data_IF_363455974784
#
_entry.id   IF_363455974784
#
_cell.length_a   1.000
_cell.length_b   1.000
_cell.length_c   1.000
_cell.angle_alpha   90.00
_cell.angle_beta   90.00
_cell.angle_gamma   90.00
#
_symmetry.space_group_name_H-M   'P 1'
#
loop_
_entity.id
_entity.type
_entity.pdbx_description
1 polymer ?
#
# COMPACT_ATOMS: atom_id res chain seq x y z
N UNK A 1 -22.54 34.97 14.18
CA UNK A 1 -22.24 33.81 15.00
C UNK A 1 -21.26 34.03 15.18
N UNK A 2 -20.63 33.41 16.66
CA UNK A 2 -19.56 33.82 17.00
C UNK A 2 -18.39 33.74 16.32
N UNK A 3 -17.74 35.10 16.66
CA UNK A 3 -15.85 34.90 16.04
C UNK A 3 -14.86 33.52 17.02
N UNK A 4 -15.44 33.53 18.30
CA UNK A 4 -14.81 32.76 19.28
C UNK A 4 -15.30 30.90 18.64
N UNK A 5 -16.06 30.47 17.74
CA UNK A 5 -16.19 29.36 17.52
C UNK A 5 -15.83 29.41 15.95
N UNK A 6 -15.33 30.51 15.33
CA UNK A 6 -14.24 30.02 14.43
C UNK A 6 -12.95 30.39 14.38
N UNK A 7 -12.39 30.96 15.66
CA UNK A 7 -11.07 30.89 16.20
C UNK A 7 -11.06 29.68 16.58
N UNK A 8 -11.89 28.49 17.10
CA UNK A 8 -11.55 27.22 17.77
C UNK A 8 -10.97 26.61 16.93
N UNK A 9 -12.08 26.64 15.51
CA UNK A 9 -11.85 25.84 14.32
C UNK A 9 -10.76 25.86 13.77
N UNK A 10 -9.90 27.32 13.07
CA UNK A 10 -8.55 27.82 13.06
C UNK A 10 -7.68 26.77 13.24
N UNK A 11 -7.59 27.07 15.07
CA UNK A 11 -6.26 26.55 15.55
C UNK A 11 -6.43 25.15 15.62
N UNK A 12 -7.61 24.36 15.52
CA UNK A 12 -7.70 23.22 15.45
C UNK A 12 -6.80 22.30 14.46
N UNK A 13 -7.84 23.18 13.14
CA UNK A 13 -7.22 22.88 11.65
C UNK A 13 -5.60 23.02 11.40
N UNK A 14 -5.45 24.13 12.14
CA UNK A 14 -3.57 24.39 12.16
C UNK A 14 -2.60 23.03 12.33
N UNK A 15 -3.37 22.72 14.07
CA UNK A 15 -2.91 21.44 14.24
C UNK A 15 -2.67 20.32 13.68
N UNK A 16 -3.89 20.00 12.80
CA UNK A 16 -4.22 19.00 11.99
C UNK A 16 -3.88 19.26 10.53
N UNK A 17 -3.42 20.40 9.86
CA UNK A 17 -2.99 20.30 8.61
C UNK A 17 -1.71 19.74 7.98
N UNK A 18 -0.65 19.27 9.08
CA UNK A 18 0.21 18.16 8.23
C UNK A 18 -0.47 16.61 8.46
N UNK A 19 -1.35 16.32 8.65
CA UNK A 19 -2.37 15.13 8.80
C UNK A 19 -2.91 15.55 7.19
N UNK A 20 -3.64 16.24 7.77
CA UNK A 20 -4.28 16.95 6.01
C UNK A 20 -3.49 16.67 4.64
N UNK A 21 -2.10 17.13 4.59
CA UNK A 21 -1.21 17.61 3.78
C UNK A 21 -0.58 16.06 3.61
N UNK A 22 -0.41 15.26 4.44
CA UNK A 22 0.34 13.37 4.20
C UNK A 22 -0.81 12.83 3.73
N UNK A 23 -2.01 13.48 3.74
CA UNK A 23 -3.29 12.45 2.94
C UNK A 23 -3.56 12.53 2.12
N UNK A 24 -3.20 14.33 1.50
CA UNK A 24 -3.60 14.14 0.40
C UNK A 24 -2.53 13.94 -0.77
N UNK A 25 -0.97 13.94 -0.34
CA UNK A 25 0.34 13.93 -0.76
C UNK A 25 0.25 12.27 -1.08
N UNK A 26 -0.50 11.50 0.12
CA UNK A 26 -0.27 9.77 0.38
C UNK A 26 -1.26 9.73 -1.67
N UNK A 27 -2.30 10.17 -1.29
CA UNK A 27 -3.15 10.19 -2.33
C UNK A 27 -2.48 10.48 -3.96
N UNK A 28 -2.09 11.14 -4.02
CA UNK A 28 -1.30 11.79 -5.23
C UNK A 28 0.69 11.49 -5.48
N UNK A 29 0.82 10.70 -5.03
CA UNK A 29 2.25 10.30 -4.98
C UNK A 29 2.94 10.86 -6.00
N UNK A 30 2.25 10.39 -6.96
CA UNK A 30 2.86 10.28 -8.68
C UNK A 30 2.88 11.85 -9.46
N UNK A 31 1.80 12.73 -8.77
CA UNK A 31 1.55 13.77 -9.29
C UNK A 31 1.35 14.74 -8.04
N UNK A 32 3.01 15.43 -7.96
CA UNK A 32 2.99 16.54 -7.16
C UNK A 32 2.18 18.00 -7.27
N UNK A 33 1.73 18.26 -8.49
CA UNK A 33 1.21 19.51 -8.90
C UNK A 33 -0.53 19.32 -9.36
N UNK A 34 -1.26 17.75 -8.84
CA UNK A 34 -2.23 17.28 -8.32
C UNK A 34 -2.61 17.46 -7.09
N UNK A 35 -1.28 17.00 -6.18
CA UNK A 35 -1.28 17.29 -4.69
C UNK A 35 -1.41 18.82 -4.09
N UNK A 36 -0.78 19.47 -4.77
CA UNK A 36 -1.22 20.91 -4.61
C UNK A 36 -2.56 21.31 -4.95
N UNK A 37 -3.00 20.74 -6.06
CA UNK A 37 -4.68 21.41 -6.26
C UNK A 37 -5.29 20.87 -5.76
N UNK A 38 -5.48 19.61 -4.81
CA UNK A 38 -6.49 18.60 -4.15
C UNK A 38 -6.09 19.61 -2.83
N UNK A 39 -4.91 19.61 -2.52
CA UNK A 39 -4.76 20.58 -0.94
C UNK A 39 -5.35 21.91 -0.98
N UNK A 40 -5.22 22.09 -1.88
CA UNK A 40 -5.89 23.95 -2.18
C UNK A 40 -7.24 24.13 -1.77
N UNK A 41 -8.05 22.82 -2.68
CA UNK A 41 -9.16 22.54 -2.95
C UNK A 41 -9.72 21.99 -1.87
N UNK A 42 -8.79 21.14 -0.71
CA UNK A 42 -10.06 20.89 1.07
C UNK A 42 -9.93 21.84 1.57
N UNK A 43 -8.53 22.58 1.55
CA UNK A 43 -8.86 23.56 2.59
C UNK A 43 -9.80 24.56 2.28
N UNK A 44 -9.69 25.28 0.84
CA UNK A 44 -10.62 25.91 0.93
C UNK A 44 -12.23 25.85 1.18
N UNK A 45 -12.40 24.40 0.88
CA UNK A 45 -13.60 23.82 1.24
C UNK A 45 -13.73 23.45 2.82
N UNK A 46 -12.89 23.30 3.31
CA UNK A 46 -13.05 23.09 4.83
C UNK A 46 -12.63 24.63 5.79
N UNK A 47 -12.66 25.46 4.43
CA UNK A 47 -13.10 26.93 5.80
C UNK A 47 -14.30 27.57 4.96
N UNK A 48 -15.03 27.16 3.94
CA UNK A 48 -16.21 27.28 3.47
C UNK A 48 -17.27 27.63 4.36
N UNK A 49 -18.23 28.40 4.22
CA UNK A 49 -19.57 28.26 4.87
C UNK A 49 -18.85 29.06 6.68
N UNK A 50 -17.79 29.53 7.15
CA UNK A 50 -17.37 29.70 8.36
C UNK A 50 -17.14 28.11 8.76
N UNK A 51 -16.35 27.37 8.24
CA UNK A 51 -16.09 25.81 8.61
C UNK A 51 -17.51 25.14 9.48
N UNK A 52 -18.23 25.44 7.98
CA UNK A 52 -19.87 25.20 8.30
C UNK A 52 -19.65 23.26 8.20
N UNK A 53 -18.98 22.78 7.97
CA UNK A 53 -18.30 21.43 7.80
C UNK A 53 -17.54 20.47 9.09
N UNK A 54 -16.88 21.68 9.52
CA UNK A 54 -16.48 20.78 10.76
C UNK A 54 -17.39 21.24 12.08
N UNK A 55 -17.95 21.96 12.04
CA UNK A 55 -18.96 22.54 12.82
C UNK A 55 -20.03 21.49 13.07
N UNK A 56 -19.82 20.61 12.23
CA UNK A 56 -21.14 19.65 11.90
C UNK A 56 -20.42 18.15 13.13
N UNK A 57 -19.42 18.35 13.32
CA UNK A 57 -18.80 17.58 14.32
C UNK A 57 -19.68 17.08 15.39
N UNK A 58 -20.33 16.10 15.87
CA UNK A 58 -21.08 15.75 17.02
C UNK A 58 -20.19 14.60 17.73
N UNK A 59 -19.62 15.20 18.97
CA UNK A 59 -19.20 14.24 20.05
C UNK A 59 -19.81 12.84 20.44
N UNK A 60 -21.47 13.39 20.64
CA UNK A 60 -21.91 12.62 21.12
C UNK A 60 -22.41 11.10 20.56
N UNK A 61 -21.98 11.03 19.08
CA UNK A 61 -21.84 10.03 18.34
C UNK A 61 -20.60 9.10 18.57
N UNK A 62 -19.39 9.56 19.31
CA UNK A 62 -18.69 8.16 19.66
C UNK A 62 -17.31 8.11 18.85
N UNK A 63 -17.29 9.07 17.76
CA UNK A 63 -16.28 9.11 17.10
C UNK A 63 -15.39 10.14 17.65
N UNK A 64 -14.32 9.63 17.66
CA UNK A 64 -12.84 10.86 18.28
C UNK A 64 -13.05 12.16 16.46
N UNK A 65 -12.70 12.79 17.22
CA UNK A 65 -12.51 14.39 15.76
C UNK A 65 -11.67 14.01 15.08
N UNK A 66 -10.26 13.64 15.27
CA UNK A 66 -9.23 12.98 14.74
C UNK A 66 -9.71 12.30 13.37
N UNK A 67 -10.83 11.30 13.48
CA UNK A 67 -11.31 9.88 13.14
C UNK A 67 -12.11 10.72 11.67
N UNK A 68 -13.17 11.37 12.27
CA UNK A 68 -14.19 12.49 11.43
C UNK A 68 -13.37 13.26 10.83
N UNK A 69 -12.37 13.90 10.88
CA UNK A 69 -12.08 14.73 9.57
C UNK A 69 -11.14 13.90 8.81
N UNK A 70 -10.71 12.82 9.06
CA UNK A 70 -10.06 12.07 8.32
C UNK A 70 -11.12 11.90 7.31
N UNK A 71 -12.31 11.17 7.39
CA UNK A 71 -13.22 10.54 6.81
C UNK A 71 -13.38 11.95 6.34
N UNK A 72 -13.94 12.84 6.64
CA UNK A 72 -14.38 14.20 5.35
C UNK A 72 -13.50 14.84 4.49
N UNK A 73 -11.92 14.78 4.89
CA UNK A 73 -10.65 15.25 3.86
C UNK A 73 -11.14 13.47 2.99
N UNK A 74 -10.92 12.66 3.55
CA UNK A 74 -11.24 11.81 1.99
C UNK A 74 -12.30 11.69 1.33
N UNK A 75 -12.95 12.08 1.92
CA UNK A 75 -14.93 12.60 1.13
C UNK A 75 -14.23 13.87 0.03
N UNK A 76 -13.88 14.66 0.68
CA UNK A 76 -13.46 15.99 -0.08
C UNK A 76 -12.05 16.02 -1.69
N UNK A 77 -11.19 14.98 -0.67
CA UNK A 77 -10.23 14.31 -2.28
C UNK A 77 -11.06 13.57 -3.04
N UNK A 78 -12.13 12.69 -2.72
CA UNK A 78 -13.00 12.08 -3.94
C UNK A 78 -13.49 12.90 -4.48
N UNK A 79 -14.31 13.89 -4.27
CA UNK A 79 -14.86 14.88 -4.93
C UNK A 79 -14.05 15.94 -5.59
N UNK A 80 -13.11 16.29 -4.79
CA UNK A 80 -11.58 16.66 -6.40
C UNK A 80 -11.46 16.40 -7.63
N UNK A 81 -11.09 14.56 -7.09
CA UNK A 81 -11.20 13.73 -8.02
C UNK A 81 -12.12 13.83 -9.22
N UNK A 82 -13.24 13.54 -8.73
CA UNK A 82 -14.66 13.89 -9.31
C UNK A 82 -15.24 14.75 -10.01
N UNK A 83 -14.75 16.30 -10.03
CA UNK A 83 -14.86 17.29 -10.38
C UNK A 83 -13.90 17.77 -11.65
N UNK A 84 -12.36 16.94 -11.02
CA UNK A 84 -11.61 17.19 -12.02
C UNK A 84 -11.67 16.03 -13.14
N UNK A 85 -12.14 15.10 -12.75
CA UNK A 85 -12.64 14.01 -14.22
C UNK A 85 -14.03 14.29 -14.91
N UNK A 86 -14.85 15.28 -14.79
CA UNK A 86 -16.10 15.68 -15.36
C UNK A 86 -16.17 15.97 -16.87
N UNK A 87 -14.62 15.95 -17.39
CA UNK A 87 -14.73 16.01 -19.02
C UNK A 87 -13.96 14.54 -19.39
N UNK A 88 -13.65 13.49 -18.52
CA UNK A 88 -13.14 12.14 -18.97
C UNK A 88 -14.66 11.26 -19.37
N UNK A 89 -14.72 11.44 -20.57
CA UNK A 89 -15.57 10.11 -21.47
C UNK A 89 -14.95 8.73 -21.19
N UNK A 90 -15.41 8.09 -20.88
CA UNK A 90 -15.24 6.43 -21.27
C UNK A 90 -14.49 6.18 -22.67
N UNK A 91 -13.28 5.47 -22.87
CA UNK A 91 -13.23 4.88 -23.99
C UNK A 91 -14.37 4.58 -24.38
N UNK A 92 -14.36 4.53 -26.12
CA UNK A 92 -15.51 4.38 -27.06
C UNK A 92 -15.65 2.96 -27.34
N UNK A 93 -14.72 2.15 -26.96
CA UNK A 93 -14.68 1.04 -26.55
C UNK A 93 -15.56 0.24 -25.38
N UNK A 94 -15.24 1.13 -24.03
CA UNK A 94 -15.78 0.77 -23.34
C UNK A 94 -17.83 0.84 -23.17
N UNK A 95 -17.65 2.13 -23.94
CA UNK A 95 -19.26 2.50 -24.26
C UNK A 95 -19.25 1.94 -24.99
N UNK A 96 -19.24 0.78 -25.96
CA UNK A 96 -19.65 0.12 -26.59
C UNK A 96 -20.50 -1.19 -26.45
N UNK A 97 -19.70 -1.85 -25.16
CA UNK A 97 -20.16 -2.86 -24.10
C UNK A 97 -21.31 -2.17 -23.49
N UNK A 98 -21.20 -1.50 -23.03
CA UNK A 98 -22.73 -1.20 -22.07
C UNK A 98 -22.72 -1.80 -20.60
N UNK A 99 -21.74 -2.57 -20.47
CA UNK A 99 -21.18 -3.48 -19.19
C UNK A 99 -21.24 -2.16 -18.08
N UNK A 100 -22.23 -1.74 -16.82
CA UNK A 100 -21.86 -0.83 -15.97
C UNK A 100 -20.93 -1.51 -14.58
N UNK A 101 -20.52 -2.44 -15.04
CA UNK A 101 -19.22 -3.32 -13.86
C UNK A 101 -18.02 -2.52 -14.62
N UNK A 102 -17.92 -3.03 -15.74
CA UNK A 102 -16.70 -2.80 -16.27
C UNK A 102 -16.55 -1.19 -16.62
N UNK A 103 -17.20 -0.30 -16.88
CA UNK A 103 -17.47 1.25 -16.38
C UNK A 103 -17.00 1.33 -14.89
N UNK A 104 -17.99 0.83 -14.15
CA UNK A 104 -17.00 0.96 -12.77
C UNK A 104 -16.03 0.93 -12.35
N UNK A 105 -15.09 -0.69 -12.49
CA UNK A 105 -13.86 -1.23 -12.45
C UNK A 105 -12.76 -0.31 -13.40
N UNK A 106 -13.46 0.15 -14.64
CA UNK A 106 -12.32 1.34 -14.99
C UNK A 106 -12.26 2.75 -14.76
N UNK A 107 -13.42 3.15 -13.97
CA UNK A 107 -12.92 4.32 -12.78
C UNK A 107 -12.15 4.05 -11.62
N UNK A 108 -12.49 2.54 -11.33
CA UNK A 108 -11.80 2.80 -9.79
C UNK A 108 -10.40 2.23 -10.20
N UNK A 109 -9.75 1.58 -11.01
CA UNK A 109 -8.40 1.20 -11.29
C UNK A 109 -8.11 2.78 -12.02
N UNK A 110 -8.63 3.46 -13.38
CA UNK A 110 -7.82 3.75 -14.28
C UNK A 110 -8.23 5.54 -13.46
N UNK A 111 -8.90 6.09 -13.22
CA UNK A 111 -9.10 7.20 -12.82
C UNK A 111 -9.13 7.48 -11.49
N UNK A 112 -9.46 6.32 -10.57
CA UNK A 112 -9.39 6.51 -8.85
C UNK A 112 -8.23 6.14 -8.02
N UNK A 113 -7.21 5.45 -9.35
CA UNK A 113 -6.09 4.95 -9.01
C UNK A 113 -6.16 3.49 -7.82
N UNK A 114 -6.83 3.04 -7.85
CA UNK A 114 -7.35 1.68 -6.69
C UNK A 114 -6.52 0.60 -7.32
N UNK A 115 -5.81 -0.11 -6.25
CA UNK A 115 -5.62 -1.33 -6.42
C UNK A 115 -6.38 -2.26 -6.79
N UNK A 116 -6.30 -3.54 -7.98
CA UNK A 116 -7.26 -4.48 -8.15
C UNK A 116 -7.62 -4.96 -6.84
N UNK A 117 -7.07 -5.54 -6.05
CA UNK A 117 -7.53 -5.77 -4.74
C UNK A 117 -8.96 -4.84 -4.03
N UNK A 118 -8.42 -3.75 -3.71
CA UNK A 118 -9.45 -2.56 -3.54
C UNK A 118 -10.32 -2.76 -4.48
N UNK A 119 -10.28 -2.89 -5.18
CA UNK A 119 -11.49 -2.87 -6.58
C UNK A 119 -12.39 -4.21 -5.86
N UNK A 120 -11.81 -5.02 -6.43
CA UNK A 120 -12.92 -6.35 -5.82
C UNK A 120 -13.31 -6.10 -4.59
N UNK A 121 -12.70 -6.28 -3.42
CA UNK A 121 -13.02 -6.08 -2.22
C UNK A 121 -14.11 -5.02 -1.86
N UNK A 122 -13.84 -3.73 -2.57
CA UNK A 122 -15.04 -2.83 -2.62
C UNK A 122 -16.12 -3.22 -3.62
N UNK A 123 -16.38 -3.29 -4.81
CA UNK A 123 -17.46 -3.77 -5.53
C UNK A 123 -18.25 -5.04 -5.31
N UNK A 124 -17.68 -6.13 -4.09
CA UNK A 124 -18.17 -6.93 -3.61
C UNK A 124 -19.05 -6.54 -2.45
N UNK A 125 -18.44 -5.29 -1.45
CA UNK A 125 -19.17 -5.34 -0.31
C UNK A 125 -20.37 -4.32 -0.89
N UNK A 126 -20.35 -3.72 -1.81
CA UNK A 126 -21.21 -2.39 -2.02
C UNK A 126 -22.16 -2.97 -2.81
N UNK A 127 -22.48 -3.95 -3.35
CA UNK A 127 -23.68 -4.05 -4.15
C UNK A 127 -24.77 -5.23 -2.97
N UNK A 128 -26.11 -5.03 -3.02
CA UNK A 128 -27.18 -5.82 -2.09
C UNK A 128 -26.78 -7.36 -3.48
N UNK A 129 -26.77 -8.22 -2.01
CA UNK A 129 -26.74 -9.57 -2.98
C UNK A 129 -25.14 -9.60 -2.94
N UNK A 130 -24.13 -9.08 -2.87
CA UNK A 130 -22.65 -9.29 -2.99
C UNK A 130 -22.47 -10.21 -4.61
N UNK A 131 -21.56 -9.46 -5.21
CA UNK A 131 -20.63 -9.14 -6.64
C UNK A 131 -20.25 -10.74 -6.54
N UNK A 132 -20.19 -11.09 -7.68
CA UNK A 132 -19.85 -12.69 -7.49
C UNK A 132 -17.70 -12.05 -7.98
N UNK A 133 -16.49 -12.61 -6.81
CA UNK A 133 -15.51 -12.28 -7.08
C UNK A 133 -15.09 -12.58 -8.39
N UNK A 134 -15.50 -13.67 -8.93
CA UNK A 134 -14.90 -13.74 -10.20
C UNK A 134 -15.29 -13.18 -11.49
N UNK A 135 -16.81 -12.56 -11.27
CA UNK A 135 -16.90 -11.84 -12.45
C UNK A 135 -16.43 -10.10 -12.15
N UNK A 136 -15.89 -9.89 -10.87
CA UNK A 136 -15.11 -8.42 -10.63
C UNK A 136 -13.74 -9.32 -11.08
N UNK A 137 -12.87 -10.02 -11.17
CA UNK A 137 -11.39 -10.13 -11.91
C UNK A 137 -11.83 -10.12 -12.76
N UNK A 138 -12.80 -10.73 -13.56
CA UNK A 138 -12.90 -10.89 -14.75
C UNK A 138 -12.68 -9.19 -15.81
N UNK A 139 -13.74 -8.89 -14.95
CA UNK A 139 -13.57 -7.51 -15.33
C UNK A 139 -12.60 -6.67 -15.18
N UNK A 140 -11.47 -7.05 -14.18
CA UNK A 140 -10.53 -6.42 -14.12
C UNK A 140 -9.50 -6.96 -15.45
N UNK A 141 -9.55 -8.11 -15.61
CA UNK A 141 -8.55 -8.59 -16.31
C UNK A 141 -8.75 -7.84 -17.83
N UNK A 142 -10.03 -7.83 -17.89
CA UNK A 142 -10.32 -7.39 -19.36
C UNK A 142 -10.06 -6.17 -19.39
N UNK A 143 -10.05 -5.29 -18.34
CA UNK A 143 -9.67 -3.67 -18.47
C UNK A 143 -8.17 -3.36 -18.55
N UNK A 144 -7.39 -4.44 -18.13
CA UNK A 144 -6.06 -4.19 -17.95
C UNK A 144 -5.49 -4.94 -19.95
N UNK A 145 -6.28 -5.88 -20.26
CA UNK A 145 -6.08 -6.35 -21.69
C UNK A 145 -6.69 -5.15 -22.44
N UNK A 146 -7.10 -4.36 -22.29
CA UNK A 146 -7.91 -3.42 -23.24
C UNK A 146 -7.53 -1.91 -22.93
N UNK A 147 -6.95 -1.93 -21.30
CA UNK A 147 -6.47 -0.57 -21.74
C UNK A 147 -5.00 -0.76 -20.46
N UNK A 148 -3.88 -1.43 -21.08
CA UNK A 148 -2.83 -1.53 -20.56
C UNK A 148 -2.14 -0.48 -19.52
N UNK A 149 -2.41 0.65 -20.33
CA UNK A 149 -1.94 1.95 -19.61
C UNK A 149 -2.86 3.14 -18.54
N UNK A 150 -4.04 1.67 -18.49
CA UNK A 150 -4.77 2.24 -17.04
C UNK A 150 -3.81 2.51 -15.85
N UNK A 151 -4.18 3.59 -15.30
CA UNK A 151 -3.36 3.50 -13.88
C UNK A 151 -2.22 4.38 -14.34
N UNK A 152 -1.14 4.11 -15.76
CA UNK A 152 0.14 4.31 -15.11
C UNK A 152 -0.12 6.13 -15.64
N UNK A 153 -0.10 7.16 -14.88
CA UNK A 153 0.25 8.56 -15.06
C UNK A 153 1.31 9.05 -16.55
N UNK A 154 0.18 9.28 -17.85
CA UNK A 154 1.26 9.96 -18.63
C UNK A 154 2.00 10.81 -18.05
N UNK A 155 3.30 10.64 -17.45
CA UNK A 155 3.93 11.55 -17.27
C UNK A 155 5.09 11.98 -18.64
N UNK A 156 4.12 12.73 -19.24
CA UNK A 156 4.77 13.20 -20.50
C UNK A 156 6.18 14.16 -19.95
N UNK A 157 7.36 13.25 -20.15
CA UNK A 157 8.80 13.78 -19.79
C UNK A 157 9.32 15.03 -20.64
N UNK A 158 9.05 16.02 -19.56
CA UNK A 158 9.96 17.67 -19.88
C UNK A 158 11.03 17.05 -18.95
N UNK A 159 12.24 16.42 -19.93
CA UNK A 159 13.55 16.56 -19.09
C UNK A 159 14.06 17.84 -18.86
N UNK A 160 14.71 17.89 -17.94
CA UNK A 160 15.91 18.37 -16.99
C UNK A 160 16.16 18.07 -15.39
N UNK A 161 17.54 17.69 -15.66
CA UNK A 161 18.52 17.98 -14.43
C UNK A 161 18.48 17.12 -13.14
N UNK A 162 19.26 16.19 -13.04
CA UNK A 162 19.71 15.90 -11.95
C UNK A 162 20.06 16.60 -10.79
N UNK A 163 19.53 15.88 -9.78
CA UNK A 163 20.17 15.99 -8.22
C UNK A 163 19.86 14.49 -7.60
N UNK A 164 20.94 13.89 -7.18
CA UNK A 164 21.10 12.90 -6.29
C UNK A 164 20.89 13.38 -5.12
N UNK A 165 19.96 12.01 -4.32
CA UNK A 165 20.09 11.97 -3.06
C UNK A 165 19.66 11.13 -2.54
N UNK A 166 19.38 9.99 -1.89
CA UNK A 166 18.70 9.10 -0.34
C UNK A 166 17.59 8.30 -0.59
N UNK A 167 17.90 6.87 -1.39
CA UNK A 167 16.54 6.33 -1.32
C UNK A 167 16.38 5.61 0.02
N UNK A 168 15.28 5.81 0.62
CA UNK A 168 14.51 5.43 1.42
C UNK A 168 13.14 4.72 0.74
N UNK A 169 13.59 3.35 0.43
CA UNK A 169 12.40 2.23 -0.46
C UNK A 169 11.02 2.24 0.36
N UNK A 170 9.95 2.90 0.00
CA UNK A 170 8.70 2.36 0.81
C UNK A 170 8.37 0.86 -0.07
N UNK A 171 8.10 0.22 1.23
CA UNK A 171 7.44 -1.27 0.97
C UNK A 171 6.40 -1.62 0.47
N UNK A 172 5.77 -1.44 -0.80
CA UNK A 172 4.91 -2.30 -1.27
C UNK A 172 4.89 -3.19 -1.77
N UNK A 173 4.77 -4.03 -0.37
CA UNK A 173 5.00 -5.51 -1.20
C UNK A 173 3.85 -6.18 -1.45
N UNK A 174 3.24 -5.81 -2.54
CA UNK A 174 2.53 -7.22 -3.01
C UNK A 174 2.80 -7.20 -4.86
N UNK A 175 4.37 -6.94 -4.60
CA UNK A 175 4.78 -7.54 -6.11
C UNK A 175 4.68 -9.26 -5.96
N UNK A 176 4.23 -9.34 -7.18
CA UNK A 176 4.95 -11.09 -7.49
C UNK A 176 5.77 -11.23 -7.75
N UNK A 177 6.23 -12.15 -7.52
CA UNK A 177 7.73 -12.72 -7.36
C UNK A 177 8.41 -12.57 -8.88
N UNK A 178 7.43 -12.71 -9.86
CA UNK A 178 7.55 -12.89 -11.06
C UNK A 178 7.55 -11.77 -11.57
N UNK A 179 7.21 -10.21 -10.92
CA UNK A 179 7.52 -9.04 -11.11
C UNK A 179 9.17 -7.97 -10.58
N UNK A 180 9.60 -8.97 -9.85
CA UNK A 180 10.81 -8.12 -9.35
C UNK A 180 11.91 -8.07 -10.60
N UNK A 181 12.34 -6.59 -10.19
CA UNK A 181 13.55 -6.40 -11.32
C UNK A 181 14.90 -6.92 -10.14
N UNK A 182 15.65 -7.11 -11.85
CA UNK A 182 16.66 -8.05 -11.17
C UNK A 182 17.64 -7.87 -10.29
N UNK A 183 17.53 -6.64 -9.54
CA UNK A 183 18.69 -6.10 -8.54
C UNK A 183 17.40 -6.97 -7.07
N UNK A 184 16.09 -6.57 -7.23
CA UNK A 184 15.25 -7.50 -6.18
C UNK A 184 14.63 -8.57 -5.78
N UNK A 185 15.43 -9.26 -7.91
CA UNK A 185 15.46 -11.05 -7.62
C UNK A 185 16.67 -11.23 -7.16
N UNK A 186 17.73 -10.95 -7.03
CA UNK A 186 19.44 -11.23 -6.34
C UNK A 186 18.77 -10.91 -4.60
N UNK A 187 18.13 -10.04 -4.53
CA UNK A 187 18.36 -9.62 -2.89
C UNK A 187 17.53 -11.13 -2.73
N UNK A 188 16.43 -11.22 -3.20
CA UNK A 188 15.26 -12.03 -3.09
C UNK A 188 16.11 -13.71 -2.43
N UNK A 189 16.80 -13.77 -3.92
CA UNK A 189 17.77 -15.29 -3.42
C UNK A 189 18.53 -15.33 -2.43
N UNK A 190 18.96 -14.47 -2.42
CA UNK A 190 19.84 -14.32 -1.12
C UNK A 190 19.18 -14.13 0.08
N UNK A 191 18.26 -14.31 0.07
CA UNK A 191 16.98 -13.92 1.30
C UNK A 191 16.61 -15.59 1.85
N UNK A 192 16.80 -16.06 0.20
CA UNK A 192 16.09 -17.55 0.26
C UNK A 192 17.02 -18.36 0.78
N UNK A 193 18.33 -18.16 0.33
CA UNK A 193 19.59 -19.39 0.52
C UNK A 193 19.70 -18.58 2.32
N UNK A 194 19.66 -17.62 2.99
CA UNK A 194 19.39 -17.35 4.09
C UNK A 194 18.71 -18.18 4.87
N UNK A 195 17.36 -17.83 5.00
CA UNK A 195 16.00 -19.00 5.00
C UNK A 195 16.38 -20.35 5.21
N UNK A 196 17.27 -20.92 4.59
CA UNK A 196 17.13 -22.26 4.34
C UNK A 196 17.91 -22.36 5.48
N UNK A 197 19.49 -21.76 5.37
CA UNK A 197 20.18 -22.07 6.30
C UNK A 197 19.82 -21.65 7.89
N UNK A 198 18.62 -21.04 7.94
CA UNK A 198 18.67 -20.84 9.55
C UNK A 198 17.32 -22.18 10.02
N UNK A 199 16.63 -22.93 8.64
CA UNK A 199 15.12 -23.50 9.11
C UNK A 199 16.17 -24.51 8.81
N UNK A 200 16.71 -25.38 7.71
CA UNK A 200 17.49 -26.61 7.71
C UNK A 200 18.71 -27.04 8.35
N UNK A 201 17.61 -28.40 9.46
CA UNK A 201 18.31 -28.56 10.01
C UNK A 201 19.70 -29.85 9.51
N UNK A 202 21.27 -29.45 10.06
CA UNK A 202 21.98 -29.89 9.75
C UNK A 202 21.92 -31.59 10.08
N UNK A 203 21.93 -32.24 8.69
CA UNK A 203 21.34 -33.98 8.96
C UNK A 203 22.91 -34.65 9.13
N UNK A 204 24.38 -33.91 9.35
CA UNK A 204 25.31 -34.20 10.00
C UNK A 204 25.94 -32.94 10.67
N UNK A 205 26.40 -32.61 11.57
CA UNK A 205 26.98 -31.82 11.70
C UNK A 205 28.58 -31.87 11.88
N UNK A 206 28.98 -33.31 11.42
CA UNK A 206 30.71 -33.86 11.50
C UNK A 206 31.27 -33.47 10.34
N UNK A 207 30.15 -33.44 8.78
CA UNK A 207 31.06 -33.38 7.85
C UNK A 207 30.82 -31.68 7.08
N UNK A 208 30.26 -30.94 7.36
CA UNK A 208 30.54 -29.41 7.00
C UNK A 208 31.13 -28.49 7.46
N UNK A 209 32.32 -28.73 7.85
CA UNK A 209 33.32 -28.05 8.55
C UNK A 209 34.29 -27.63 7.26
N UNK A 210 34.45 -28.29 6.36
CA UNK A 210 35.24 -28.80 5.24
C UNK A 210 35.40 -27.66 4.13
N UNK A 211 34.14 -26.92 4.12
CA UNK A 211 33.95 -26.28 2.41
C UNK A 211 33.22 -25.33 2.96
N UNK A 212 32.80 -24.62 3.77
CA UNK A 212 32.26 -23.19 4.40
C UNK A 212 33.05 -22.22 4.80
N UNK A 213 33.77 -21.08 4.08
CA UNK A 213 34.26 -20.35 4.60
C UNK A 213 33.85 -19.47 5.63
N UNK A 214 35.02 -20.00 6.64
CA UNK A 214 35.07 -19.75 8.16
C UNK A 214 33.61 -18.37 8.74
N UNK A 215 33.81 -17.29 8.14
CA UNK A 215 32.70 -16.16 8.16
C UNK A 215 31.33 -16.43 8.06
N UNK A 216 31.24 -17.02 7.04
CA UNK A 216 29.46 -17.95 6.29
C UNK A 216 29.31 -18.63 7.75
N UNK A 217 29.83 -19.31 8.46
CA UNK A 217 30.05 -20.52 9.09
C UNK A 217 29.38 -20.16 10.69
N UNK A 218 30.17 -18.87 10.78
CA UNK A 218 30.25 -17.68 12.24
C UNK A 218 28.55 -16.88 12.39
N UNK A 219 28.23 -16.56 10.96
CA UNK A 219 27.72 -15.63 10.47
C UNK A 219 25.86 -17.05 10.63
N UNK A 220 26.39 -18.00 10.38
CA UNK A 220 25.16 -19.22 10.75
C UNK A 220 24.65 -19.75 11.95
N UNK A 221 25.84 -19.67 12.74
CA UNK A 221 25.69 -20.29 14.09
C UNK A 221 24.97 -19.10 14.67
N UNK A 222 25.64 -17.89 14.52
CA UNK A 222 25.38 -16.81 15.33
C UNK A 222 23.51 -16.10 14.60
N UNK A 223 22.84 -16.11 13.47
CA UNK A 223 21.71 -16.48 13.29
C UNK A 223 20.85 -17.62 14.01
N UNK A 224 21.42 -18.88 14.25
CA UNK A 224 20.74 -19.72 14.54
C UNK A 224 20.41 -19.71 16.28
N UNK A 225 21.40 -18.73 16.62
CA UNK A 225 21.46 -18.76 18.35
C UNK A 225 20.46 -16.83 18.45
N UNK A 226 20.53 -16.29 17.41
CA UNK A 226 19.83 -14.86 18.00
C UNK A 226 18.54 -14.80 17.13
N UNK A 227 18.16 -15.42 15.95
CA UNK A 227 16.96 -15.60 15.09
C UNK A 227 16.27 -16.68 15.82
N UNK A 228 15.67 -16.62 16.86
CA UNK A 228 14.36 -17.65 17.31
C UNK A 228 13.34 -17.40 17.28
N UNK A 229 12.48 -17.10 16.01
CA UNK A 229 11.28 -16.53 15.79
C UNK A 229 10.32 -17.99 16.49
N UNK A 230 8.93 -17.74 16.81
CA UNK A 230 8.01 -18.23 17.02
C UNK A 230 7.41 -19.43 15.81
N UNK A 231 7.23 -20.69 16.08
CA UNK A 231 6.78 -21.47 15.24
C UNK A 231 6.04 -21.12 13.75
N UNK A 232 4.75 -20.40 14.15
CA UNK A 232 4.21 -19.54 13.31
C UNK A 232 4.66 -18.64 12.67
N UNK A 233 5.78 -17.60 12.77
CA UNK A 233 6.64 -16.65 12.27
C UNK A 233 7.81 -17.79 11.26
N UNK A 234 8.04 -18.91 11.80
CA UNK A 234 9.15 -19.78 11.22
C UNK A 234 8.29 -20.17 10.03
N UNK A 235 6.94 -20.66 10.05
CA UNK A 235 6.21 -21.16 9.25
C UNK A 235 5.94 -20.28 8.32
N UNK A 236 5.75 -18.82 8.50
CA UNK A 236 5.46 -18.26 7.79
C UNK A 236 6.43 -17.48 6.84
N UNK A 237 7.85 -17.42 7.38
CA UNK A 237 8.87 -17.12 6.41
C UNK A 237 9.17 -18.61 5.57
N UNK A 238 9.29 -19.39 5.64
CA UNK A 238 9.25 -20.43 4.70
C UNK A 238 8.16 -20.69 3.58
N UNK A 239 6.68 -20.13 3.61
CA UNK A 239 5.63 -19.72 2.68
C UNK A 239 6.32 -18.91 1.92
N UNK A 240 6.56 -17.76 2.17
CA UNK A 240 7.85 -16.69 1.49
C UNK A 240 8.53 -16.85 0.90
N UNK A 241 9.70 -17.41 1.37
CA UNK A 241 10.83 -17.25 0.83
C UNK A 241 10.98 -19.42 0.01
N UNK A 242 10.64 -20.07 0.73
CA UNK A 242 10.86 -21.55 0.00
C UNK A 242 9.86 -21.71 -0.85
N UNK A 243 8.08 -21.38 -0.71
CA UNK A 243 7.17 -21.67 -0.99
C UNK A 243 6.91 -20.75 -1.78
N UNK A 244 7.27 -19.45 -2.44
CA UNK A 244 7.15 -18.71 -3.05
C UNK A 244 5.98 -17.97 -2.67
N UNK A 245 5.20 -17.62 -1.63
CA UNK A 245 4.21 -17.25 -1.42
C UNK A 245 3.84 -16.01 -0.97
N UNK A 246 2.74 -14.80 -1.52
CA UNK A 246 2.82 -13.35 -1.29
C UNK A 246 3.30 -13.66 0.34
N UNK A 247 3.13 -12.08 0.71
CA UNK A 247 3.18 -11.93 2.48
C UNK A 247 1.69 -12.05 2.90
N UNK A 248 0.87 -11.57 1.97
CA UNK A 248 -0.46 -11.31 2.75
C UNK A 248 -1.26 -13.01 2.62
N UNK A 249 -0.72 -13.76 1.63
CA UNK A 249 -1.23 -15.18 1.22
C UNK A 249 -0.88 -15.95 2.30
N UNK A 250 0.95 -16.12 2.76
CA UNK A 250 1.46 -16.76 4.16
C UNK A 250 0.48 -15.86 5.28
N UNK A 251 0.36 -14.96 5.29
CA UNK A 251 0.08 -14.67 6.50
C UNK A 251 -1.87 -14.85 6.60
N UNK A 252 -2.05 -15.20 5.39
CA UNK A 252 -3.84 -15.85 6.02
C UNK A 252 -3.57 -17.20 6.64
N UNK A 253 -2.81 -18.06 5.66
CA UNK A 253 -1.99 -19.77 6.21
C UNK A 253 -2.00 -19.65 7.67
N UNK A 254 -1.19 -18.34 7.90
CA UNK A 254 -1.18 -18.68 9.61
C UNK A 254 -1.87 -17.80 10.42
N UNK A 255 -3.21 -17.64 10.12
CA UNK A 255 -4.10 -16.98 10.07
C UNK A 255 -4.46 -15.26 10.75
N UNK A 256 -3.62 -13.85 10.35
CA UNK A 256 -3.49 -13.04 10.25
C UNK A 256 -3.88 -12.35 9.01
N UNK A 257 -4.30 -11.43 9.17
CA UNK A 257 -4.94 -10.35 8.12
C UNK A 257 -3.91 -9.82 7.81
N UNK A 258 -4.02 -8.96 6.44
CA UNK A 258 -2.85 -8.60 5.52
C UNK A 258 -2.25 -7.28 6.32
N UNK A 259 -2.27 -6.45 7.55
CA UNK A 259 -2.03 -5.82 8.07
C UNK A 259 -1.05 -6.46 8.97
N UNK A 260 -1.50 -6.86 9.97
CA UNK A 260 -0.85 -8.34 10.00
C UNK A 260 0.34 -8.94 10.13
N UNK A 261 0.14 -9.75 8.74
CA UNK A 261 1.41 -10.19 7.77
C UNK A 261 2.12 -9.25 7.58
N UNK A 262 2.01 -8.29 7.09
CA UNK A 262 2.86 -6.93 6.51
C UNK A 262 3.74 -6.49 7.88
N UNK A 263 3.06 -6.33 8.90
CA UNK A 263 3.64 -5.75 10.28
C UNK A 263 4.75 -7.13 10.74
N UNK A 264 4.81 -8.51 10.58
CA UNK A 264 5.07 -9.19 10.99
C UNK A 264 6.12 -9.78 10.19
N UNK A 265 6.16 -9.58 9.05
CA UNK A 265 7.48 -9.43 8.12
C UNK A 265 8.41 -8.00 8.07
N UNK A 266 7.89 -7.14 8.12
CA UNK A 266 8.91 -6.02 8.62
C UNK A 266 9.64 -6.02 9.63
N UNK A 267 9.19 -6.67 10.90
CA UNK A 267 9.63 -6.33 11.84
C UNK A 267 10.98 -8.42 12.05
N UNK A 268 10.18 -9.04 11.17
CA UNK A 268 11.42 -10.11 11.44
C UNK A 268 12.42 -9.93 10.47
N UNK A 269 12.43 -9.18 9.47
CA UNK A 269 13.61 -8.89 8.16
C UNK A 269 14.09 -7.81 9.21
N UNK A 270 13.42 -6.72 9.83
CA UNK A 270 14.88 -5.85 10.71
C UNK A 270 15.37 -6.64 11.74
N UNK A 271 14.78 -7.47 12.58
CA UNK A 271 15.65 -8.34 13.21
C UNK A 271 16.59 -9.24 12.57
N UNK A 272 16.62 -9.87 11.44
CA UNK A 272 17.58 -10.27 10.68
C UNK A 272 18.74 -9.59 9.96
N UNK A 273 18.33 -7.95 9.47
CA UNK A 273 19.36 -7.20 9.28
C UNK A 273 20.10 -6.79 10.50
N UNK A 274 19.33 -6.40 12.20
CA UNK A 274 19.99 -6.14 12.80
C UNK A 274 20.95 -7.30 13.16
N UNK A 275 20.63 -8.53 13.08
CA UNK A 275 21.85 -9.44 13.63
C UNK A 275 22.58 -9.46 12.53
N UNK A 276 22.40 -9.36 11.36
CA UNK A 276 23.76 -9.19 10.06
C UNK A 276 24.47 -8.40 10.19
N UNK A 277 24.07 -6.86 10.48
CA UNK A 277 24.99 -5.52 10.48
C UNK A 277 25.78 -5.50 12.09
N UNK A 278 25.51 -6.43 13.22
CA UNK A 278 25.83 -6.91 14.43
C UNK A 278 27.18 -7.52 14.09
N UNK A 279 27.33 -8.18 12.62
CA UNK A 279 28.91 -9.37 12.51
C UNK A 279 29.47 -8.32 12.06
#
# INVERSE_FOLDING_TARGET
MDSSKTEFWKAKLTRLYPALEKSVKRRFQNDPEKAGDALSFVSEKLVEDNMRRLALYDPGRGAKFETYFAVLVQRLISRFIETNHKRRRFPKWLEKQGNDLWHMVYRLLCWELKSETDVVEYLESTAPGKRDEHIVREAVWVIHENFPDCGKSEVKEVSKAQKDYDSSEGLNNDRSIHQLSPEDQMAFNQLMALTDAIFTEPVNDDAIEEIVPGEIATIKKRLRLEFNPSPEKRLFLKMIYQDGMSVSNAGRMVGWNANQAAGHHRRLMRLLKEILMAL
#
